data_IF_813520484610
#
_entry.id   IF_813520484610
#
_cell.length_a   1.000
_cell.length_b   1.000
_cell.length_c   1.000
_cell.angle_alpha   90.00
_cell.angle_beta   90.00
_cell.angle_gamma   90.00
#
_symmetry.space_group_name_H-M   'P 1'
#
loop_
_entity.id
_entity.type
_entity.pdbx_description
1 polymer ?
#
# COMPACT_ATOMS: atom_id res chain seq x y z
N UNK A 1 3.56 -17.19 5.67
CA UNK A 1 3.67 -18.66 6.58
C UNK A 1 2.24 -19.06 6.71
N UNK A 2 1.13 -19.68 5.67
CA UNK A 2 0.30 -19.76 5.79
C UNK A 2 -0.48 -20.93 6.56
N UNK A 3 -1.07 -21.01 7.37
CA UNK A 3 -1.54 -21.89 8.69
C UNK A 3 -1.82 -23.30 7.73
N UNK A 4 -2.54 -22.88 6.20
CA UNK A 4 -3.40 -24.67 6.01
C UNK A 4 -2.68 -24.09 4.51
N UNK A 5 -2.43 -25.69 4.01
CA UNK A 5 -1.83 -25.40 2.67
C UNK A 5 -2.56 -25.54 1.99
N UNK A 6 -2.44 -24.61 0.57
CA UNK A 6 -3.17 -23.84 -0.77
C UNK A 6 -2.11 -24.47 -1.81
N UNK A 7 -3.19 -24.72 -3.48
CA UNK A 7 -2.44 -24.60 -4.33
C UNK A 7 -1.76 -23.57 -4.68
N UNK A 8 -2.10 -22.52 -4.46
CA UNK A 8 -1.43 -21.20 -4.11
C UNK A 8 -1.26 -20.36 -3.01
N UNK A 9 -0.05 -19.68 -2.78
CA UNK A 9 -0.05 -19.24 -1.06
C UNK A 9 0.07 -18.06 -1.02
N UNK A 10 -0.47 -17.11 -1.96
CA UNK A 10 -0.26 -15.90 -2.25
C UNK A 10 -1.80 -15.22 -1.20
N UNK A 11 -1.76 -13.54 -1.09
CA UNK A 11 -2.61 -12.62 -0.50
C UNK A 11 -3.40 -12.25 -2.03
N UNK A 12 -3.11 -11.98 -3.19
CA UNK A 12 -3.30 -11.27 -4.24
C UNK A 12 -4.69 -11.72 -4.90
N UNK A 13 -5.45 -10.72 -5.24
CA UNK A 13 -7.02 -11.17 -6.03
C UNK A 13 -6.77 -10.38 -7.13
N UNK A 14 -8.24 -10.81 -8.00
CA UNK A 14 -8.29 -9.87 -9.54
C UNK A 14 -9.74 -9.39 -8.94
N UNK A 15 -9.48 -8.13 -9.78
CA UNK A 15 -10.79 -7.56 -9.16
C UNK A 15 -11.67 -8.01 -10.66
N UNK A 16 -12.82 -7.31 -10.75
CA UNK A 16 -13.78 -7.36 -11.86
C UNK A 16 -13.46 -7.07 -13.41
N UNK A 17 -12.15 -6.21 -13.30
CA UNK A 17 -11.45 -5.73 -14.36
C UNK A 17 -10.23 -6.78 -14.84
N UNK A 18 -10.18 -7.87 -13.98
CA UNK A 18 -8.79 -8.64 -14.22
C UNK A 18 -7.49 -8.07 -13.62
N UNK A 19 -7.51 -7.08 -13.29
CA UNK A 19 -6.61 -5.86 -12.71
C UNK A 19 -6.26 -7.13 -11.09
N UNK A 20 -4.76 -7.01 -11.15
CA UNK A 20 -4.58 -7.71 -10.00
C UNK A 20 -4.09 -6.83 -8.68
N UNK A 21 -5.08 -6.89 -7.55
CA UNK A 21 -4.68 -6.11 -6.28
C UNK A 21 -4.32 -6.55 -4.97
N UNK A 22 -4.49 -5.82 -4.04
CA UNK A 22 -3.86 -6.48 -2.83
C UNK A 22 -4.69 -6.45 -1.52
N UNK A 23 -4.68 -7.03 -0.79
CA UNK A 23 -5.39 -6.93 0.61
C UNK A 23 -5.43 -5.90 1.84
N UNK A 24 -4.19 -5.02 1.59
CA UNK A 24 -3.39 -4.31 2.92
C UNK A 24 -3.12 -3.16 2.33
N UNK A 25 -3.29 -2.17 2.55
CA UNK A 25 -2.37 -0.82 2.58
C UNK A 25 -1.82 -0.10 3.94
N UNK A 26 -0.69 -0.18 3.69
CA UNK A 26 -0.05 0.56 5.18
C UNK A 26 0.01 2.39 5.05
N UNK A 27 -0.63 3.21 5.94
CA UNK A 27 -0.37 4.55 6.04
C UNK A 27 0.77 4.89 6.61
N UNK A 28 1.67 5.62 6.10
CA UNK A 28 2.88 6.47 6.63
C UNK A 28 2.53 7.62 6.58
N UNK A 29 2.99 8.79 7.56
CA UNK A 29 3.15 9.96 8.31
C UNK A 29 3.79 10.89 6.72
N UNK A 30 3.12 11.11 6.19
CA UNK A 30 3.31 11.99 4.64
C UNK A 30 3.96 11.86 3.74
N UNK A 31 4.38 12.67 3.09
CA UNK A 31 5.42 12.28 1.60
C UNK A 31 6.78 11.79 1.68
N UNK A 32 7.29 12.86 2.68
CA UNK A 32 8.78 12.24 3.06
C UNK A 32 8.57 11.02 3.73
N UNK A 33 8.09 10.47 5.00
CA UNK A 33 8.08 9.05 5.41
C UNK A 33 7.60 8.14 3.55
N UNK A 34 6.81 8.39 3.04
CA UNK A 34 6.75 7.73 2.25
C UNK A 34 8.33 7.32 1.47
N UNK A 35 8.65 8.74 0.75
CA UNK A 35 9.86 8.71 -0.36
C UNK A 35 11.10 7.97 0.43
N UNK A 36 11.35 8.09 2.21
CA UNK A 36 12.16 7.71 2.63
C UNK A 36 11.88 6.02 2.76
N UNK A 37 10.94 5.65 3.43
CA UNK A 37 10.76 3.87 3.03
C UNK A 37 10.92 3.59 1.74
N UNK A 38 10.26 4.08 0.45
CA UNK A 38 10.66 3.81 -0.71
C UNK A 38 12.24 3.51 -1.16
N UNK A 39 13.00 3.78 -0.44
CA UNK A 39 14.70 4.07 -0.87
C UNK A 39 14.91 3.39 0.16
N UNK A 40 14.62 2.61 1.04
CA UNK A 40 15.39 2.26 1.88
C UNK A 40 15.34 0.52 1.37
N UNK A 41 13.81 0.26 1.26
CA UNK A 41 13.09 -0.70 0.21
C UNK A 41 13.79 -1.66 -0.64
N UNK A 42 14.33 -0.03 -1.82
CA UNK A 42 14.80 -0.41 -2.84
C UNK A 42 16.30 -0.90 -2.41
N UNK A 43 17.05 0.11 -0.93
CA UNK A 43 18.43 -0.08 -0.62
C UNK A 43 18.75 -1.45 -0.47
N UNK A 44 17.99 -2.43 0.22
CA UNK A 44 17.60 -3.74 0.82
C UNK A 44 17.42 -4.77 -0.27
N UNK A 45 17.03 -4.46 -1.66
CA UNK A 45 17.13 -5.09 -2.53
C UNK A 45 15.30 -5.80 -2.59
N UNK A 46 14.62 -5.31 -1.98
CA UNK A 46 13.37 -5.63 -1.71
C UNK A 46 12.75 -4.67 -3.04
N UNK A 47 11.90 -6.00 -3.64
CA UNK A 47 10.97 -5.52 -5.40
C UNK A 47 9.96 -3.95 -4.98
N UNK A 48 9.84 -3.28 -5.18
CA UNK A 48 9.27 -2.12 -5.25
C UNK A 48 8.97 -1.52 -6.55
N UNK A 49 7.58 -1.06 -6.86
CA UNK A 49 6.82 -0.48 -7.67
C UNK A 49 7.44 1.16 -7.93
N UNK A 50 6.90 1.62 -8.70
CA UNK A 50 7.36 3.45 -8.70
C UNK A 50 6.23 4.28 -7.87
N UNK A 51 6.88 5.72 -7.23
CA UNK A 51 5.91 6.77 -6.38
C UNK A 51 4.62 6.79 -7.62
N UNK A 52 3.21 6.41 -7.58
CA UNK A 52 2.34 6.90 -7.81
C UNK A 52 1.52 7.83 -7.66
N UNK A 53 0.96 9.00 -8.55
CA UNK A 53 -0.10 9.55 -8.27
C UNK A 53 -1.17 8.69 -8.64
N UNK A 54 -2.54 8.51 -7.85
CA UNK A 54 -3.36 8.04 -8.45
C UNK A 54 -4.24 8.65 -8.86
N UNK A 55 -4.83 9.84 -8.94
CA UNK A 55 -5.80 10.90 -8.75
C UNK A 55 -6.82 10.91 -7.10
N UNK A 56 -5.84 10.87 -6.24
CA UNK A 56 -6.84 10.96 -5.02
C UNK A 56 -5.79 11.49 -4.19
N UNK A 57 -6.13 11.61 -2.66
CA UNK A 57 -4.93 12.35 -1.76
C UNK A 57 -4.40 11.55 -1.55
N UNK A 58 -2.85 11.75 -1.21
CA UNK A 58 -1.38 11.07 -1.22
C UNK A 58 -0.88 10.71 -2.40
N UNK A 59 0.59 9.98 -2.30
CA UNK A 59 0.68 9.07 -2.98
C UNK A 59 1.07 7.80 -2.88
N UNK A 60 1.45 6.74 -3.66
CA UNK A 60 1.69 5.72 -3.45
C UNK A 60 2.70 4.76 -3.79
N UNK A 61 3.25 3.85 -3.04
CA UNK A 61 3.99 2.69 -3.99
C UNK A 61 3.46 1.07 -3.56
N UNK A 62 4.14 0.30 -4.78
CA UNK A 62 3.71 -1.04 -4.05
C UNK A 62 5.22 -1.42 -4.16
N UNK A 63 5.04 -2.74 -2.67
CA UNK A 63 6.02 -3.26 -2.41
C UNK A 63 5.55 -5.06 -2.47
N UNK A 64 6.63 -6.00 -2.58
CA UNK A 64 6.18 -7.17 -2.35
C UNK A 64 7.07 -7.94 -1.51
N UNK A 65 6.64 -9.33 -0.72
CA UNK A 65 7.51 -9.86 0.27
C UNK A 65 7.56 -11.13 -1.02
N UNK A 66 8.48 -11.86 0.00
CA UNK A 66 9.10 -13.50 -0.89
C UNK A 66 7.87 -14.17 -1.30
N UNK A 67 6.81 -14.24 -0.75
CA UNK A 67 5.91 -15.18 -1.76
C UNK A 67 4.81 -14.21 -2.87
N UNK A 68 5.46 -13.49 -3.31
CA UNK A 68 5.35 -12.39 -4.35
C UNK A 68 3.80 -11.54 -4.13
N UNK A 69 3.60 -11.52 -2.40
CA UNK A 69 2.59 -10.96 -1.97
C UNK A 69 2.13 -9.25 -2.21
N UNK A 70 1.80 -8.53 -2.82
CA UNK A 70 1.49 -7.19 -2.77
C UNK A 70 1.17 -6.64 -1.90
N UNK A 71 1.49 -5.24 -1.60
CA UNK A 71 1.13 -4.58 -0.12
C UNK A 71 1.21 -3.03 -0.72
N UNK A 72 0.57 -2.10 -0.69
CA UNK A 72 0.25 -0.84 -0.81
C UNK A 72 0.95 0.15 0.30
N UNK A 73 1.63 0.81 0.04
CA UNK A 73 1.93 2.15 1.24
C UNK A 73 1.34 3.66 0.81
N UNK A 74 0.86 4.19 1.54
CA UNK A 74 0.04 4.92 0.97
C UNK A 74 0.59 6.83 1.91
N UNK A 75 0.72 7.75 1.30
CA UNK A 75 1.41 9.16 2.64
C UNK A 75 0.54 9.73 3.15
N UNK A 76 -1.18 9.77 2.94
CA UNK A 76 -1.78 10.34 3.99
C UNK A 76 -3.62 10.35 3.47
N UNK A 77 -4.57 9.74 4.71
CA UNK A 77 -5.42 10.53 3.91
C UNK A 77 -5.85 11.96 3.72
N UNK A 78 -6.91 12.37 2.74
CA UNK A 78 -7.43 13.63 2.53
C UNK A 78 -8.18 14.46 3.75
N UNK A 79 -7.41 15.99 3.33
CA UNK A 79 -7.98 16.84 4.10
C UNK A 79 -9.04 16.74 4.77
N UNK A 80 -10.28 16.91 3.53
CA UNK A 80 -11.19 16.78 3.62
C UNK A 80 -12.09 15.85 4.35
N UNK A 81 -11.27 14.63 4.30
CA UNK A 81 -11.61 13.24 4.92
C UNK A 81 -11.27 13.38 6.25
N UNK A 82 -9.92 13.96 6.98
CA UNK A 82 -9.33 13.97 7.95
C UNK A 82 -10.91 15.33 8.83
N UNK A 83 -10.93 16.12 8.58
CA UNK A 83 -11.93 17.23 8.54
C UNK A 83 -13.61 16.72 9.22
N UNK A 84 -14.00 15.45 8.33
CA UNK A 84 -15.11 15.02 8.71
C UNK A 84 -15.49 14.46 9.95
N UNK A 85 -14.24 13.80 10.38
CA UNK A 85 -14.24 12.59 11.65
C UNK A 85 -13.51 13.80 12.85
N UNK A 86 -12.89 14.68 12.64
CA UNK A 86 -12.36 16.07 13.78
C UNK A 86 -13.90 16.75 14.11
N UNK A 87 -14.87 16.56 13.23
CA UNK A 87 -15.92 17.46 14.43
C UNK A 87 -16.96 16.41 14.39
N UNK A 88 -16.92 15.26 14.83
CA UNK A 88 -17.33 14.41 15.07
C UNK A 88 -16.79 13.88 16.90
N UNK A 89 -15.84 14.63 17.17
CA UNK A 89 -15.51 14.44 18.08
C UNK A 89 -15.19 15.80 19.59
N UNK A 90 -16.11 17.01 19.33
CA UNK A 90 -16.57 18.01 19.95
C UNK A 90 -17.67 18.00 20.04
#
# INVERSE_FOLDING_TARGET
MFLVKAVEQNSNFFDANGTERFVLTYEVDGLEALASFHADFKERGIKVGELENRGHAGRNFVFYDLDGNKFDVWSELSQEFKRRFVKEEV
#
